data_IF_784926456093
#
_entry.id   IF_784926456093
#
_cell.length_a   1.000
_cell.length_b   1.000
_cell.length_c   1.000
_cell.angle_alpha   90.00
_cell.angle_beta   90.00
_cell.angle_gamma   90.00
#
_symmetry.space_group_name_H-M   'P 1'
#
loop_
_entity.id
_entity.type
_entity.pdbx_description
1 polymer ?
#
# COMPACT_ATOMS: atom_id res chain seq x y z
N UNK A 1 11.83 -1.64 7.21
CA UNK A 1 10.91 -2.56 6.38
C UNK A 1 9.13 -2.74 7.06
N UNK A 2 9.25 -1.28 6.90
CA UNK A 2 7.64 -0.74 6.71
C UNK A 2 7.55 0.42 6.32
N UNK A 3 8.29 1.67 5.38
CA UNK A 3 7.60 2.58 4.46
C UNK A 3 7.60 2.16 3.14
N UNK A 4 8.58 1.01 2.60
CA UNK A 4 7.56 0.51 1.17
C UNK A 4 6.50 -0.39 1.25
N UNK A 5 6.14 -0.89 2.72
CA UNK A 5 4.68 -1.27 3.14
C UNK A 5 3.27 -0.03 2.87
N UNK A 6 3.69 0.57 3.15
CA UNK A 6 2.69 1.82 3.12
C UNK A 6 2.14 2.23 1.95
N UNK A 7 3.19 2.32 1.19
CA UNK A 7 3.03 2.84 -0.48
C UNK A 7 2.53 1.35 -0.95
N UNK A 8 2.58 0.35 -0.67
CA UNK A 8 2.18 -1.18 -1.10
C UNK A 8 0.96 -1.57 -0.47
N UNK A 9 0.35 -0.88 0.93
CA UNK A 9 -0.55 -1.08 1.74
C UNK A 9 -1.84 -0.42 1.25
N UNK A 10 -1.19 0.69 0.70
CA UNK A 10 -2.55 2.11 -0.11
C UNK A 10 -3.14 1.49 -1.18
N UNK A 11 -1.71 1.18 -2.38
CA UNK A 11 -2.03 0.12 -3.26
C UNK A 11 -3.09 -0.79 -3.69
N UNK A 12 -3.13 -1.89 -2.74
CA UNK A 12 -3.92 -3.12 -2.27
C UNK A 12 -5.34 -2.71 -2.40
N UNK A 13 -5.76 -1.27 -2.41
CA UNK A 13 -7.39 -1.37 -2.51
C UNK A 13 -8.27 -0.75 -3.28
N UNK A 14 -7.76 -0.88 -4.64
CA UNK A 14 -8.33 0.62 -5.58
C UNK A 14 -7.99 -0.18 -7.05
N UNK A 15 -9.04 -0.97 -7.66
CA UNK A 15 -8.97 -1.57 -9.15
C UNK A 15 -10.25 -1.82 -9.89
N UNK A 16 -10.59 -0.76 -10.97
CA UNK A 16 -11.41 -0.78 -11.87
C UNK A 16 -10.62 -1.15 -13.17
N UNK A 17 -11.23 -1.97 -14.57
CA UNK A 17 -12.68 -2.84 -15.15
C UNK A 17 -11.71 -3.10 -15.96
N UNK A 18 -11.62 -4.75 -16.27
CA UNK A 18 -12.26 -5.69 -16.63
C UNK A 18 -11.09 -6.89 -16.93
N UNK A 19 -11.58 -7.78 -16.48
CA UNK A 19 -10.86 -8.93 -16.80
C UNK A 19 -9.37 -9.02 -15.46
N UNK A 20 -9.52 -9.81 -14.19
CA UNK A 20 -8.13 -9.82 -13.45
C UNK A 20 -8.40 -8.65 -12.75
N UNK A 21 -9.05 -7.94 -11.87
CA UNK A 21 -9.41 -6.80 -10.51
C UNK A 21 -8.38 -6.81 -9.97
N UNK A 22 -7.42 -8.07 -9.42
CA UNK A 22 -5.92 -7.72 -8.96
C UNK A 22 -5.05 -7.34 -9.97
N UNK A 23 -4.79 -7.93 -10.71
CA UNK A 23 -3.35 -7.44 -12.13
C UNK A 23 -3.87 -5.68 -12.00
N UNK A 24 -5.37 -5.36 -12.66
CA UNK A 24 -5.04 -4.06 -12.70
C UNK A 24 -5.04 -2.94 -11.60
N UNK A 25 -5.00 -3.20 -10.43
CA UNK A 25 -4.48 -2.60 -8.86
C UNK A 25 -2.99 -2.37 -8.94
N UNK A 26 -2.09 -4.01 -9.42
CA UNK A 26 -1.05 -3.70 -9.46
C UNK A 26 -0.19 -3.22 -10.45
N UNK A 27 -0.76 -2.74 -11.58
CA UNK A 27 -0.81 -1.92 -12.63
C UNK A 27 -0.75 -0.82 -12.60
N UNK A 28 -2.04 -0.17 -11.83
CA UNK A 28 -2.06 1.12 -11.47
C UNK A 28 -1.05 1.60 -10.14
N UNK A 29 -0.62 0.86 -9.69
CA UNK A 29 0.70 0.99 -8.65
C UNK A 29 1.61 1.52 -9.38
N UNK A 30 2.11 0.61 -10.37
CA UNK A 30 3.34 0.68 -11.21
C UNK A 30 3.19 2.27 -12.22
N UNK A 31 2.03 2.91 -12.10
CA UNK A 31 1.30 3.99 -12.96
C UNK A 31 1.53 5.13 -11.82
N UNK A 32 1.16 4.49 -10.76
CA UNK A 32 1.49 5.54 -9.39
C UNK A 32 2.94 5.67 -9.19
N UNK A 33 4.00 5.17 -9.89
CA UNK A 33 5.27 5.04 -9.73
C UNK A 33 5.96 4.41 -8.42
N UNK A 34 5.42 2.69 -8.57
CA UNK A 34 6.45 1.79 -7.86
C UNK A 34 7.17 1.16 -8.95
N UNK A 35 8.39 1.24 -8.40
CA UNK A 35 9.40 0.60 -9.21
C UNK A 35 9.97 -0.42 -8.41
N UNK A 36 9.89 -0.63 -6.85
CA UNK A 36 10.66 -1.74 -6.53
C UNK A 36 10.34 -2.96 -7.06
N UNK A 37 8.84 -2.93 -7.31
CA UNK A 37 8.19 -4.17 -7.63
C UNK A 37 7.57 -3.79 -9.17
N UNK A 38 7.52 -4.82 -9.79
CA UNK A 38 6.40 -5.11 -11.21
C UNK A 38 5.32 -5.43 -10.57
N UNK A 39 4.37 -5.23 -11.68
CA UNK A 39 2.64 -5.32 -11.39
C UNK A 39 2.88 -7.04 -10.75
N UNK A 40 3.52 -7.96 -12.15
CA UNK A 40 3.40 -9.23 -11.70
C UNK A 40 3.86 -9.55 -10.47
N UNK A 41 4.99 -9.08 -10.06
CA UNK A 41 5.47 -9.60 -8.46
C UNK A 41 4.36 -8.80 -7.28
N UNK A 42 3.61 -8.02 -7.75
CA UNK A 42 2.32 -7.43 -6.50
C UNK A 42 1.44 -8.24 -6.67
N UNK A 43 1.16 -9.40 -7.39
CA UNK A 43 -0.31 -9.85 -7.49
C UNK A 43 -0.01 -10.59 -6.18
N UNK A 44 1.03 -11.69 -6.64
CA UNK A 44 0.94 -12.82 -5.27
C UNK A 44 1.19 -11.81 -3.81
N UNK A 45 1.51 -11.32 -3.80
CA UNK A 45 1.32 -10.11 -2.69
C UNK A 45 0.11 -9.80 -2.13
N UNK A 46 -0.36 -9.29 -3.09
CA UNK A 46 -1.84 -9.02 -3.16
C UNK A 46 -2.98 -10.10 -2.48
N UNK A 47 -2.72 -11.27 -3.25
CA UNK A 47 -3.38 -12.36 -3.36
C UNK A 47 -3.48 -12.86 -1.73
N UNK A 48 -2.06 -13.09 -1.20
CA UNK A 48 -1.81 -13.28 0.27
C UNK A 48 -2.78 -12.35 1.35
N UNK A 49 -2.38 -11.17 0.66
CA UNK A 49 -3.28 -10.03 1.50
C UNK A 49 -4.79 -10.12 2.00
N UNK A 50 -5.51 -9.82 0.53
CA UNK A 50 -6.72 -10.56 0.47
C UNK A 50 -7.40 -11.48 1.11
N UNK A 51 -6.69 -12.40 1.47
CA UNK A 51 -7.09 -13.62 2.41
C UNK A 51 -7.36 -12.88 3.63
N UNK A 52 -6.52 -12.15 3.99
CA UNK A 52 -6.60 -11.78 5.60
C UNK A 52 -7.49 -10.55 5.60
N UNK A 53 -7.70 -10.36 4.55
CA UNK A 53 -8.99 -8.67 4.39
C UNK A 53 -9.82 -9.41 4.77
N UNK A 54 -10.13 -10.46 3.62
CA UNK A 54 -11.51 -11.14 3.37
C UNK A 54 -12.26 -11.97 4.83
N UNK A 55 -11.80 -12.47 5.33
CA UNK A 55 -11.51 -12.91 6.05
C UNK A 55 -11.75 -12.32 7.42
N UNK A 56 -11.18 -11.50 8.05
CA UNK A 56 -11.16 -10.40 9.30
C UNK A 56 -10.84 -9.11 8.55
N UNK A 57 -11.47 -8.59 8.42
CA UNK A 57 -11.14 -6.82 7.59
C UNK A 57 -10.46 -5.57 9.45
N UNK A 58 -11.10 -6.05 10.31
CA UNK A 58 -10.96 -5.62 11.73
C UNK A 58 -9.90 -6.21 12.66
N UNK A 59 -9.21 -7.25 12.13
CA UNK A 59 -8.44 -7.66 12.73
C UNK A 59 -6.83 -6.66 13.23
N UNK A 60 -6.69 -6.40 14.86
CA UNK A 60 -5.35 -5.71 14.52
C UNK A 60 -3.92 -6.27 14.48
N UNK A 61 -4.10 -7.19 14.06
CA UNK A 61 -3.10 -7.87 13.35
C UNK A 61 -2.73 -7.89 11.86
N UNK A 62 -4.02 -7.47 11.25
CA UNK A 62 -3.73 -7.22 9.73
C UNK A 62 -2.96 -6.35 9.03
N UNK A 63 -2.59 -5.34 9.55
CA UNK A 63 -1.39 -5.39 9.16
C UNK A 63 -0.16 -5.49 9.34
N UNK A 64 0.02 -6.84 10.38
CA UNK A 64 1.13 -7.25 10.55
C UNK A 64 1.25 -8.77 9.70
N UNK A 65 0.30 -9.51 9.39
CA UNK A 65 -0.64 -10.70 8.60
C UNK A 65 -0.27 -10.08 6.71
N UNK A 66 -0.60 -9.19 6.61
CA UNK A 66 -0.46 -8.37 5.35
C UNK A 66 0.98 -8.15 4.93
N UNK A 67 1.87 -7.64 5.84
CA UNK A 67 4.15 -7.92 6.05
C UNK A 67 3.62 -9.02 5.33
N UNK A 68 3.86 -10.27 6.66
CA UNK A 68 4.38 -11.22 6.17
C UNK A 68 3.91 -11.97 4.39
N UNK A 69 2.67 -11.59 4.27
CA UNK A 69 2.84 -11.38 2.47
C UNK A 69 3.82 -10.99 1.59
N UNK A 70 4.50 -9.86 2.16
CA UNK A 70 4.73 -9.41 1.16
C UNK A 70 6.78 -9.66 1.18
N UNK A 71 6.65 -9.94 2.80
CA UNK A 71 8.05 -11.02 3.30
C UNK A 71 8.36 -12.33 2.42
N UNK A 72 7.47 -13.18 2.44
CA UNK A 72 7.40 -14.50 1.79
C UNK A 72 7.66 -14.21 -0.20
N UNK A 73 6.91 -13.42 -0.43
CA UNK A 73 6.83 -13.18 -1.97
C UNK A 73 7.90 -12.46 -2.35
N UNK A 74 9.06 -11.86 -1.52
CA UNK A 74 9.83 -10.87 -2.10
C UNK A 74 11.36 -11.43 -1.76
N UNK A 75 11.40 -12.64 -1.63
CA UNK A 75 12.94 -13.32 -1.19
C UNK A 75 14.04 -13.48 -2.48
N UNK A 76 13.45 -13.04 -3.94
CA UNK A 76 14.05 -12.54 -5.01
C UNK A 76 14.78 -10.94 -4.69
N UNK A 77 14.44 -10.32 -3.95
CA UNK A 77 15.03 -8.99 -3.42
C UNK A 77 15.07 -8.30 -2.06
N UNK A 78 15.00 -9.81 -1.73
CA UNK A 78 15.99 -9.60 0.03
C UNK A 78 17.05 -8.79 0.27
N UNK A 79 18.15 -9.00 -0.88
CA UNK A 79 19.33 -8.22 -0.60
C UNK A 79 19.02 -6.69 -0.82
N UNK A 80 18.36 -6.66 -2.12
CA UNK A 80 17.97 -4.94 -2.19
C UNK A 80 16.94 -4.63 -1.22
N UNK A 81 16.01 -5.17 -0.48
CA UNK A 81 15.67 -4.63 0.74
C UNK A 81 16.26 -4.60 1.92
N UNK A 82 17.74 -5.55 2.29
CA UNK A 82 18.21 -5.33 3.40
C UNK A 82 19.31 -4.05 3.24
N UNK A 83 19.41 -3.49 1.72
CA UNK A 83 20.20 -2.54 1.71
C UNK A 83 19.80 -1.07 1.61
N UNK A 84 18.21 -1.43 1.25
CA UNK A 84 17.52 0.09 1.56
C UNK A 84 17.12 0.09 3.14
N UNK A 85 16.85 -1.15 4.11
CA UNK A 85 16.88 -1.00 5.44
C UNK A 85 18.07 -0.20 5.96
N UNK A 86 19.38 -0.45 5.74
CA UNK A 86 20.48 -0.33 6.11
C UNK A 86 20.76 1.33 5.77
N UNK A 87 19.93 1.76 4.73
CA UNK A 87 20.31 3.09 4.36
C UNK A 87 19.09 3.93 4.75
N UNK A 88 18.02 3.69 5.23
CA UNK A 88 17.24 4.56 5.64
C UNK A 88 17.62 4.24 7.46
N UNK A 89 18.26 3.38 7.89
CA UNK A 89 18.76 3.46 9.33
C UNK A 89 20.04 4.48 9.39
N UNK A 90 20.75 4.56 8.51
CA UNK A 90 21.42 5.32 8.58
C UNK A 90 21.59 6.88 8.88
N UNK A 91 20.74 7.25 8.52
CA UNK A 91 19.81 8.78 8.38
C UNK A 91 18.82 8.54 9.57
N UNK A 92 17.87 7.71 9.41
CA UNK A 92 17.00 7.75 10.85
C UNK A 92 16.38 6.86 11.09
N UNK A 93 16.27 6.52 12.40
CA UNK A 93 15.39 5.48 13.38
C UNK A 93 13.97 5.14 11.70
N UNK A 94 14.48 4.01 11.18
CA UNK A 94 13.22 3.56 10.13
C UNK A 94 12.33 2.90 10.83
N UNK A 95 12.23 2.25 11.77
CA UNK A 95 11.04 1.76 12.90
C UNK A 95 10.77 2.80 13.42
N UNK A 96 10.97 3.26 14.14
CA UNK A 96 10.53 4.58 15.01
C UNK A 96 9.77 5.46 14.24
N UNK A 97 10.04 5.83 12.65
CA UNK A 97 9.67 6.75 11.87
C UNK A 97 8.22 6.22 11.12
N UNK A 98 8.45 4.87 11.07
CA UNK A 98 7.28 3.94 10.64
C UNK A 98 6.15 4.00 11.68
N UNK A 99 6.54 3.95 13.14
CA UNK A 99 5.27 3.91 13.62
C UNK A 99 4.82 5.21 13.96
N UNK A 100 5.78 6.33 13.90
CA UNK A 100 5.24 7.75 13.90
C UNK A 100 4.44 8.08 12.83
N UNK A 101 4.24 7.70 11.76
CA UNK A 101 3.74 7.96 10.55
C UNK A 101 2.98 7.07 10.06
N UNK A 102 2.41 5.31 11.01
CA UNK A 102 1.37 4.82 10.72
C UNK A 102 -0.09 5.87 10.98
N UNK A 103 0.00 6.41 12.03
CA UNK A 103 -1.48 7.28 12.81
C UNK A 103 -2.28 7.85 11.30
N UNK A 104 -1.00 9.26 10.81
CA UNK A 104 -1.51 10.01 10.25
C UNK A 104 -1.84 9.37 8.70
N UNK A 105 -0.91 8.52 8.24
CA UNK A 105 -1.52 7.64 7.30
C UNK A 105 -2.62 6.86 6.85
N UNK A 106 -3.17 6.04 7.95
CA UNK A 106 -3.99 5.90 7.99
C UNK A 106 -5.39 6.61 8.01
N UNK A 107 -5.46 7.76 8.90
CA UNK A 107 -6.18 8.94 8.92
C UNK A 107 -6.59 9.40 7.65
N UNK A 108 -5.69 9.99 6.43
CA UNK A 108 -5.94 10.04 5.39
C UNK A 108 -6.29 9.24 4.34
N UNK A 109 -6.04 7.82 4.39
CA UNK A 109 -6.81 6.38 3.99
C UNK A 109 -7.98 6.23 4.32
N UNK A 110 -8.51 6.92 5.56
CA UNK A 110 -10.20 6.61 6.10
C UNK A 110 -10.82 6.69 5.02
N UNK A 111 -11.10 7.88 4.18
CA UNK A 111 -12.02 7.44 3.08
C UNK A 111 -12.03 6.10 2.63
N UNK A 112 -11.07 5.93 1.66
CA UNK A 112 -11.12 4.73 1.14
C UNK A 112 -10.94 3.03 1.84
N UNK A 113 -10.70 3.12 3.07
CA UNK A 113 -10.47 1.92 4.16
C UNK A 113 -12.18 1.85 4.00
N UNK A 114 -13.23 3.20 4.49
CA UNK A 114 -14.13 2.95 4.72
C UNK A 114 -14.86 2.28 3.40
N UNK A 115 -14.67 2.83 2.00
CA UNK A 115 -15.41 2.28 1.00
C UNK A 115 -14.94 0.71 0.89
N UNK A 116 -13.58 0.77 1.02
CA UNK A 116 -13.65 -1.30 0.88
C UNK A 116 -14.25 -2.04 1.72
N UNK A 117 -14.32 -1.34 3.34
CA UNK A 117 -15.06 -2.04 4.27
C UNK A 117 -16.80 -2.40 4.31
N UNK A 118 -17.36 -1.09 3.70
CA UNK A 118 -18.59 -1.42 3.48
C UNK A 118 -18.37 -1.81 1.72
N UNK A 119 -18.24 -2.03 0.79
CA UNK A 119 -18.20 -2.57 -0.06
C UNK A 119 -17.97 -4.46 0.30
N UNK A 120 -17.28 -4.54 0.80
CA UNK A 120 -16.50 -6.10 0.85
C UNK A 120 -17.72 -6.54 2.61
N UNK A 121 -18.26 -5.79 3.36
CA UNK A 121 -19.76 -6.18 3.99
C UNK A 121 -20.89 -6.19 3.16
N UNK A 122 -21.06 -5.19 1.89
CA UNK A 122 -22.55 -5.76 1.05
C UNK A 122 -22.18 -6.76 0.88
N UNK A 123 -21.00 -6.74 0.13
CA UNK A 123 -20.81 -8.39 -1.03
C UNK A 123 -21.05 -9.62 -0.09
N UNK A 124 -20.06 -9.38 1.14
CA UNK A 124 -20.69 -10.89 1.96
C UNK A 124 -22.03 -10.71 1.98
N UNK A 125 -22.65 -9.86 2.77
CA UNK A 125 -24.05 -10.36 2.75
C UNK A 125 -25.11 -10.45 1.26
N UNK A 126 -24.13 -9.92 0.06
CA UNK A 126 -25.62 -10.38 -0.68
C UNK A 126 -25.18 -11.21 -1.72
N UNK A 127 -23.74 -12.00 -1.76
CA UNK A 127 -23.07 -12.43 -2.98
C UNK A 127 -23.56 -13.92 -1.81
N UNK A 128 -24.36 -15.41 -3.39
CA UNK A 128 -25.01 -16.11 -3.05
C UNK A 128 -23.50 -17.19 -3.34
N UNK A 129 -22.26 -17.02 -3.99
CA UNK A 129 -21.22 -17.65 -3.83
C UNK A 129 -20.35 -18.21 -2.65
N UNK A 130 -20.05 -19.31 -2.89
CA UNK A 130 -19.56 -19.98 -1.41
C UNK A 130 -17.55 -20.05 -1.46
N UNK A 131 -17.09 -20.34 -0.49
CA UNK A 131 -16.03 -20.27 -0.38
C UNK A 131 -15.04 -19.59 -1.39
N UNK A 132 -13.83 -20.44 -1.88
CA UNK A 132 -12.84 -19.38 -2.79
C UNK A 132 -13.94 -18.75 -3.90
N UNK A 133 -14.61 -18.86 -4.56
CA UNK A 133 -15.78 -17.91 -5.17
C UNK A 133 -15.89 -16.83 -4.57
N UNK A 134 -16.37 -16.74 -3.33
CA UNK A 134 -17.11 -15.93 -2.93
C UNK A 134 -16.11 -14.64 -2.52
N UNK A 135 -14.65 -15.16 -2.37
CA UNK A 135 -13.34 -14.26 -1.53
C UNK A 135 -13.31 -13.50 -3.21
N UNK A 136 -12.82 -14.17 -4.10
CA UNK A 136 -12.31 -13.63 -5.42
C UNK A 136 -14.01 -12.39 -5.83
N UNK A 137 -15.30 -12.50 -5.66
CA UNK A 137 -15.95 -11.75 -6.00
C UNK A 137 -16.07 -11.04 -5.36
N UNK A 138 -15.64 -10.94 -3.84
CA UNK A 138 -16.06 -9.85 -3.47
C UNK A 138 -14.88 -8.58 -3.22
N UNK A 139 -13.65 -9.54 -2.92
CA UNK A 139 -12.27 -8.69 -3.16
C UNK A 139 -12.31 -7.84 -4.78
N UNK A 140 -12.53 -8.45 -5.46
CA UNK A 140 -12.99 -7.79 -7.28
C UNK A 140 -13.84 -7.11 -6.81
N UNK A 141 -15.07 -6.73 -6.40
CA UNK A 141 -15.69 -5.37 -5.99
C UNK A 141 -15.23 -4.18 -5.00
N UNK A 142 -14.15 -4.83 -3.88
CA UNK A 142 -13.14 -3.91 -3.40
C UNK A 142 -12.29 -3.21 -4.32
N UNK A 143 -11.75 -3.72 -5.20
CA UNK A 143 -10.91 -3.11 -5.77
C UNK A 143 -11.76 -2.50 -6.38
N UNK A 144 -13.06 -2.87 -7.22
CA UNK A 144 -13.46 -2.09 -8.29
C UNK A 144 -14.30 -0.46 -7.80
N UNK A 145 -15.02 -1.03 -6.94
CA UNK A 145 -14.72 0.57 -6.03
C UNK A 145 -14.16 1.31 -5.65
N UNK A 146 -12.74 1.43 -5.12
CA UNK A 146 -11.90 1.65 -4.76
C UNK A 146 -11.29 2.41 -5.67
N UNK A 147 -10.96 2.17 -6.96
CA UNK A 147 -9.81 2.31 -8.14
C UNK A 147 -9.21 3.66 -8.26
N UNK A 148 -10.58 4.26 -8.20
CA UNK A 148 -10.44 5.58 -8.76
C UNK A 148 -10.48 7.14 -7.62
N UNK A 149 -10.20 5.99 -6.48
CA UNK A 149 -9.92 6.98 -5.53
C UNK A 149 -8.84 6.89 -5.52
N UNK A 150 -7.65 6.20 -5.42
CA UNK A 150 -6.26 6.56 -5.27
C UNK A 150 -5.68 7.32 -6.88
N UNK A 151 -5.86 8.49 -6.74
CA UNK A 151 -5.53 8.86 -7.89
C UNK A 151 -3.45 9.58 -8.06
N UNK A 152 -3.16 10.50 -8.69
CA UNK A 152 -1.94 11.05 -8.46
C UNK A 152 -1.74 12.44 -7.35
N UNK A 153 -3.00 12.92 -7.24
CA UNK A 153 -3.60 13.69 -6.34
C UNK A 153 -3.81 13.62 -4.96
N UNK A 154 -4.43 12.44 -4.81
CA UNK A 154 -4.20 11.56 -3.45
C UNK A 154 -3.36 11.13 -2.80
N UNK A 155 -2.27 10.75 -3.94
CA UNK A 155 -0.86 10.36 -3.66
C UNK A 155 -0.46 11.50 -2.90
N UNK A 156 -0.43 12.41 -3.84
CA UNK A 156 0.49 13.89 -3.48
C UNK A 156 0.00 14.26 -1.96
N UNK A 157 -1.46 14.54 -1.79
CA UNK A 157 -1.70 14.63 -0.64
C UNK A 157 -1.51 14.09 0.60
N UNK A 158 -1.71 12.50 0.54
CA UNK A 158 -1.24 11.67 1.70
C UNK A 158 0.17 12.17 1.86
N UNK A 159 1.35 12.00 1.28
CA UNK A 159 2.75 12.24 1.19
C UNK A 159 2.77 13.65 1.73
N UNK A 160 2.33 15.13 1.57
CA UNK A 160 2.54 15.79 1.79
C UNK A 160 1.65 16.19 3.30
N UNK A 161 0.63 15.62 3.59
CA UNK A 161 0.35 15.06 5.17
C UNK A 161 1.06 14.33 5.68
N UNK A 162 2.03 13.70 5.91
CA UNK A 162 3.41 13.03 6.18
C UNK A 162 4.35 13.71 5.93
N UNK A 163 4.90 14.56 5.27
CA UNK A 163 5.81 15.34 4.95
C UNK A 163 5.99 15.88 6.47
N UNK A 164 4.67 16.81 6.77
CA UNK A 164 4.30 17.61 7.85
C UNK A 164 4.46 17.33 9.13
N UNK A 165 4.42 15.56 9.26
CA UNK A 165 4.14 15.06 10.80
C UNK A 165 6.30 14.80 10.73
N UNK A 166 6.96 15.23 10.01
CA UNK A 166 8.37 14.60 10.00
C UNK A 166 8.70 15.81 9.94
N UNK A 167 10.27 15.61 10.95
CA UNK A 167 11.44 16.77 10.75
C UNK A 167 12.16 16.84 9.82
N UNK A 168 13.21 17.49 9.33
CA UNK A 168 14.14 17.98 8.27
C UNK A 168 14.81 16.56 7.81
N UNK A 169 15.41 16.01 9.53
CA UNK A 169 16.35 14.91 9.17
C UNK A 169 15.49 13.78 8.43
N UNK A 170 14.36 13.08 8.82
CA UNK A 170 13.46 12.25 8.67
C UNK A 170 13.44 12.61 7.05
N UNK A 171 12.47 13.81 6.84
CA UNK A 171 11.99 14.12 5.58
C UNK A 171 13.50 14.15 4.26
N UNK A 172 15.01 14.66 4.71
CA UNK A 172 15.79 14.63 3.79
C UNK A 172 16.03 12.63 3.38
N UNK A 173 16.37 12.42 4.80
CA UNK A 173 16.42 10.55 4.81
C UNK A 173 15.09 9.73 3.45
N UNK A 174 13.87 10.36 3.89
CA UNK A 174 12.68 10.10 2.74
C UNK A 174 12.93 10.39 1.22
N UNK A 175 13.67 11.44 1.06
CA UNK A 175 13.96 11.88 0.09
C UNK A 175 15.02 11.54 -0.81
N UNK A 176 15.90 10.92 0.06
CA UNK A 176 17.45 10.23 -0.61
C UNK A 176 16.60 8.33 -1.03
N UNK A 177 16.22 7.82 0.10
CA UNK A 177 15.74 6.35 -0.32
C UNK A 177 14.11 5.87 -0.86
N UNK A 178 13.40 7.20 -0.87
CA UNK A 178 12.42 6.63 -1.15
C UNK A 178 11.96 6.61 -3.05
N UNK A 179 13.16 7.31 -3.62
CA UNK A 179 13.49 7.08 -4.84
C UNK A 179 13.78 5.81 -5.49
N UNK A 180 14.24 4.92 -4.37
CA UNK A 180 15.22 3.79 -4.62
C UNK A 180 13.86 2.72 -5.14
N UNK A 181 12.64 3.44 -4.06
CA UNK A 181 11.70 2.15 -4.69
C UNK A 181 10.28 2.83 -4.93
N UNK A 182 10.31 3.64 -5.05
CA UNK A 182 9.34 4.78 -6.05
C UNK A 182 9.83 5.99 -6.61
N UNK A 183 9.29 6.09 -8.17
CA UNK A 183 9.43 7.33 -8.73
C UNK A 183 8.85 8.93 -8.20
N UNK A 184 9.32 8.95 -6.82
CA UNK A 184 9.23 10.00 -5.63
C UNK A 184 8.86 11.41 -6.55
N UNK A 185 10.01 11.57 -7.41
CA UNK A 185 9.91 12.99 -8.19
C UNK A 185 8.58 13.51 -9.18
N UNK A 186 7.93 12.43 -9.45
CA UNK A 186 6.65 12.72 -10.06
C UNK A 186 5.48 13.39 -9.43
N UNK A 187 5.92 13.31 -7.45
CA UNK A 187 5.01 13.70 -6.71
C UNK A 187 5.67 15.54 -6.11
N UNK A 188 4.47 16.45 -6.08
CA UNK A 188 4.96 17.57 -5.64
C UNK A 188 5.39 17.67 -4.60
N UNK A 189 5.16 16.93 -3.62
CA UNK A 189 5.23 16.80 -2.23
C UNK A 189 6.69 16.40 -2.11
N UNK A 190 7.74 15.69 -2.72
CA UNK A 190 9.06 16.00 -3.14
C UNK A 190 9.73 16.90 -2.86
N UNK A 191 9.65 17.85 -3.36
CA UNK A 191 9.66 19.38 -3.47
C UNK A 191 10.12 19.70 -1.98
N UNK A 192 8.86 19.74 -1.51
CA UNK A 192 8.89 20.06 0.35
C UNK A 192 10.68 20.50 0.38
N UNK A 193 10.56 21.12 0.96
CA UNK A 193 11.68 21.66 2.06
C UNK A 193 11.64 22.23 3.70
N UNK A 194 12.21 21.49 4.26
CA UNK A 194 12.31 21.37 5.66
C UNK A 194 13.84 21.52 6.45
#
# INVERSE_FOLDING_TARGET
MKGLFYIIGCLAVIGLVEANNRAAVCQKAVNLGVTFYTAKELEPILACADAHFYNDPYDPELISKCKTCVVNNSMNKALSALSLYNGFNSCTDLMALLEKMAPPFKAQCKPVINKALNTLKKCKENNKKTGAAKQTACMNQVYSNCIAMVTKAFVNKVCTALSKKMNSKEWNCCKQYAPKVVNAKMYECYNIEK
#
